data_IF_640157183943
#
_entry.id   IF_640157183943
#
_cell.length_a   1.000
_cell.length_b   1.000
_cell.length_c   1.000
_cell.angle_alpha   90.00
_cell.angle_beta   90.00
_cell.angle_gamma   90.00
#
_symmetry.space_group_name_H-M   'P 1'
#
loop_
_entity.id
_entity.type
_entity.pdbx_description
1 polymer ?
#
# COMPACT_ATOMS: atom_id res chain seq x y z
N UNK A 1 -4.45 30.49 11.98
CA UNK A 1 -4.03 28.74 11.66
C UNK A 1 -2.86 28.44 11.08
N UNK A 2 -1.83 28.35 11.27
CA UNK A 2 -0.50 27.43 10.36
C UNK A 2 -1.02 26.20 9.74
N UNK A 3 -1.12 26.03 8.32
CA UNK A 3 -1.21 25.39 7.59
C UNK A 3 -0.55 24.00 8.15
N UNK A 4 -0.85 22.67 8.16
CA UNK A 4 0.19 21.75 8.70
C UNK A 4 1.71 21.55 8.08
N UNK A 5 2.58 21.62 8.66
CA UNK A 5 4.16 21.45 7.10
C UNK A 5 3.89 20.46 6.65
N UNK A 6 3.91 19.98 5.27
CA UNK A 6 3.88 19.00 4.57
C UNK A 6 5.16 18.38 4.53
N UNK A 7 6.30 18.89 4.31
CA UNK A 7 7.68 18.24 4.26
C UNK A 7 8.01 18.53 5.76
N UNK A 8 8.05 17.21 6.52
CA UNK A 8 8.54 16.81 7.84
C UNK A 8 9.91 15.66 7.78
N UNK A 9 11.34 16.31 8.16
CA UNK A 9 12.33 15.41 8.64
C UNK A 9 11.97 14.49 9.89
N UNK A 10 11.74 13.56 9.49
CA UNK A 10 11.61 12.32 10.68
C UNK A 10 12.89 12.57 11.45
N UNK A 11 12.62 12.48 12.79
CA UNK A 11 12.91 12.28 13.68
C UNK A 11 13.13 11.32 15.29
N UNK A 12 13.69 10.93 16.19
CA UNK A 12 13.16 10.17 17.29
C UNK A 12 12.26 10.57 18.12
N UNK A 13 11.59 12.01 17.96
CA UNK A 13 10.69 12.22 18.79
C UNK A 13 9.24 11.89 18.19
N UNK A 14 9.35 11.53 16.82
CA UNK A 14 7.85 11.21 16.09
C UNK A 14 8.15 9.80 16.26
N UNK A 15 6.32 9.91 15.86
CA UNK A 15 5.87 8.26 15.88
C UNK A 15 5.63 7.98 14.34
N UNK A 16 6.52 7.01 14.18
CA UNK A 16 6.64 6.79 12.58
C UNK A 16 4.65 6.41 12.04
N UNK A 17 4.15 5.07 12.93
CA UNK A 17 2.79 4.73 12.82
C UNK A 17 1.86 5.80 12.92
N UNK A 18 1.82 6.83 13.65
CA UNK A 18 1.05 7.76 13.93
C UNK A 18 1.14 8.98 12.55
N UNK A 19 2.21 9.11 12.23
CA UNK A 19 3.01 10.17 11.00
C UNK A 19 2.77 9.53 9.79
N UNK A 20 2.81 8.00 9.52
CA UNK A 20 2.67 7.42 8.07
C UNK A 20 1.04 6.51 7.71
N UNK A 21 1.24 5.52 9.05
CA UNK A 21 0.36 3.99 8.97
C UNK A 21 -1.21 4.97 9.17
N UNK A 22 -1.13 5.75 10.33
CA UNK A 22 -2.69 6.89 10.86
C UNK A 22 -3.09 7.47 9.54
N UNK A 23 -2.12 8.18 9.35
CA UNK A 23 -2.48 9.49 8.66
C UNK A 23 -2.91 9.23 7.39
N UNK A 24 -1.79 8.14 6.12
CA UNK A 24 -2.31 8.02 5.56
C UNK A 24 -3.48 7.30 5.17
N UNK A 25 -4.29 6.94 5.99
CA UNK A 25 -5.87 6.40 6.12
C UNK A 25 -6.49 7.26 5.42
N UNK A 26 -6.34 8.74 5.65
CA UNK A 26 -6.96 9.52 5.27
C UNK A 26 -6.17 10.55 4.06
N UNK A 27 -5.20 10.22 3.35
CA UNK A 27 -4.23 10.61 2.24
C UNK A 27 -2.89 10.14 2.04
N UNK A 28 -2.78 9.44 0.79
CA UNK A 28 -1.45 9.62 0.74
C UNK A 28 -0.26 10.25 0.93
N UNK A 29 0.34 9.46 1.78
CA UNK A 29 1.91 9.82 2.03
C UNK A 29 3.01 9.51 1.25
N UNK A 30 4.28 10.02 1.00
CA UNK A 30 5.02 9.92 0.31
C UNK A 30 6.12 9.60 1.62
N UNK A 31 7.25 8.43 1.56
CA UNK A 31 7.88 8.54 2.94
C UNK A 31 9.37 8.27 1.48
N UNK A 32 10.53 8.95 2.38
CA UNK A 32 11.95 8.93 1.77
C UNK A 32 12.77 8.46 2.39
N UNK A 33 13.32 7.31 2.31
CA UNK A 33 14.34 6.91 2.83
C UNK A 33 15.90 6.98 2.40
N UNK A 34 16.59 8.11 2.94
CA UNK A 34 18.12 8.67 1.81
C UNK A 34 19.04 9.04 3.26
N UNK A 35 19.99 9.85 2.60
CA UNK A 35 21.03 10.00 3.19
C UNK A 35 22.22 11.34 2.81
N UNK A 36 22.10 12.18 3.46
CA UNK A 36 22.85 13.37 3.47
C UNK A 36 23.58 13.28 2.63
N UNK A 37 24.53 12.47 2.93
CA UNK A 37 26.02 12.04 2.23
C UNK A 37 25.99 11.83 0.68
N UNK A 38 24.46 11.17 0.26
CA UNK A 38 24.59 9.83 -0.89
C UNK A 38 24.16 11.58 -1.78
N UNK A 39 25.17 11.83 -2.83
CA UNK A 39 24.40 12.75 -4.07
C UNK A 39 23.46 12.34 -4.86
N UNK A 40 23.03 11.26 -5.27
CA UNK A 40 21.57 10.50 -5.51
C UNK A 40 20.53 11.29 -4.77
N UNK A 41 20.54 10.96 -3.46
CA UNK A 41 19.45 11.69 -2.43
C UNK A 41 19.15 12.53 -2.41
N UNK A 42 20.01 13.50 -2.94
CA UNK A 42 20.13 14.93 -2.93
C UNK A 42 19.15 15.09 -4.23
N UNK A 43 19.72 14.57 -5.40
CA UNK A 43 19.08 15.20 -6.68
C UNK A 43 17.68 14.82 -6.51
N UNK A 44 17.32 13.46 -5.97
CA UNK A 44 15.97 13.25 -5.91
C UNK A 44 14.62 13.63 -5.17
N UNK A 45 15.50 14.45 -3.74
CA UNK A 45 14.74 15.41 -2.74
C UNK A 45 14.07 16.94 -2.94
N UNK A 46 14.22 17.26 -4.13
CA UNK A 46 13.72 18.53 -4.55
C UNK A 46 12.19 18.00 -5.62
N UNK A 47 12.71 16.74 -6.09
CA UNK A 47 11.34 16.02 -6.95
C UNK A 47 10.70 15.53 -6.25
N UNK A 48 11.14 14.99 -5.07
CA UNK A 48 9.81 14.49 -4.00
C UNK A 48 8.99 15.94 -3.38
N UNK A 49 9.87 16.66 -3.49
CA UNK A 49 9.16 18.17 -2.40
C UNK A 49 8.06 18.74 -3.56
N UNK A 50 8.48 18.95 -4.84
CA UNK A 50 8.00 19.37 -5.44
C UNK A 50 6.67 18.40 -5.97
N UNK A 51 6.72 17.56 -5.84
CA UNK A 51 5.08 16.37 -5.96
C UNK A 51 4.18 16.48 -5.12
N UNK A 52 5.10 16.16 -3.66
CA UNK A 52 4.50 17.02 -2.57
C UNK A 52 3.78 18.17 -2.05
N UNK A 53 4.21 19.03 -2.37
CA UNK A 53 3.48 20.35 -2.59
C UNK A 53 2.34 20.20 -3.54
N UNK A 54 2.55 20.44 -4.77
CA UNK A 54 1.77 20.16 -6.13
C UNK A 54 0.57 19.47 -5.64
N UNK A 55 0.76 18.48 -4.96
CA UNK A 55 -0.47 17.15 -4.59
C UNK A 55 -0.93 17.72 -3.09
N UNK A 56 -0.66 18.14 -2.87
CA UNK A 56 -1.15 18.50 -1.14
C UNK A 56 -1.20 17.51 -0.02
N UNK A 57 -0.20 16.70 -0.46
CA UNK A 57 0.42 15.63 0.04
C UNK A 57 1.57 15.40 1.61
N UNK A 58 1.94 14.95 2.11
CA UNK A 58 3.08 15.12 3.19
C UNK A 58 3.82 13.97 2.69
N UNK A 59 5.46 14.09 2.70
CA UNK A 59 6.40 14.19 2.43
C UNK A 59 7.72 13.76 3.98
N UNK A 60 7.57 12.68 4.05
CA UNK A 60 8.51 12.35 5.59
C UNK A 60 9.34 12.03 5.20
N UNK A 61 11.00 12.76 5.18
CA UNK A 61 11.69 12.29 5.00
C UNK A 61 12.77 11.67 6.11
N UNK A 62 13.36 10.54 5.95
CA UNK A 62 14.06 9.70 7.03
C UNK A 62 15.25 9.50 6.88
N UNK A 63 16.44 10.10 7.31
CA UNK A 63 18.02 9.60 7.65
C UNK A 63 17.85 8.43 8.01
N UNK A 64 18.98 7.53 6.79
CA UNK A 64 18.69 6.12 7.01
C UNK A 64 19.88 5.74 8.29
N UNK A 65 21.07 6.80 8.55
CA UNK A 65 21.83 6.36 9.65
C UNK A 65 21.57 6.86 10.99
N UNK A 66 20.55 8.03 11.02
CA UNK A 66 20.39 8.15 12.22
C UNK A 66 18.89 6.54 12.80
N UNK A 67 18.00 6.30 11.60
CA UNK A 67 16.95 5.53 11.61
C UNK A 67 16.99 4.48 11.80
N UNK A 68 18.03 3.70 11.82
CA UNK A 68 18.54 2.14 11.16
C UNK A 68 17.18 1.03 11.58
N UNK A 69 16.67 1.14 12.54
CA UNK A 69 15.52 -0.01 13.12
C UNK A 69 14.25 0.40 12.44
N UNK A 70 14.11 1.66 12.02
CA UNK A 70 12.70 1.81 10.36
C UNK A 70 13.91 1.26 9.16
N UNK A 71 15.35 1.63 9.07
CA UNK A 71 15.55 1.19 7.93
C UNK A 71 15.54 -0.35 7.72
N UNK A 72 15.73 -0.90 8.92
CA UNK A 72 15.16 -2.56 8.86
C UNK A 72 13.96 -2.84 8.49
N UNK A 73 13.02 -2.32 9.56
CA UNK A 73 11.49 -2.76 9.64
C UNK A 73 11.20 -3.09 8.21
N UNK A 74 12.08 -1.91 7.00
CA UNK A 74 11.09 -1.49 5.68
C UNK A 74 12.34 -2.06 4.83
N UNK A 75 12.95 -3.03 5.24
CA UNK A 75 13.73 -3.84 4.50
C UNK A 75 14.71 -2.81 3.52
N UNK A 76 15.12 -1.45 3.48
CA UNK A 76 15.94 -0.63 2.94
C UNK A 76 17.48 -0.56 2.49
N UNK A 77 17.35 -1.40 1.87
CA UNK A 77 18.93 -1.87 1.38
C UNK A 77 19.44 -1.61 0.38
N UNK A 78 18.99 -0.45 -0.45
CA UNK A 78 19.58 0.59 -1.12
C UNK A 78 19.35 2.18 -1.15
N UNK A 79 19.76 2.97 -1.69
CA UNK A 79 19.16 4.57 -0.94
C UNK A 79 19.07 4.88 -2.58
N UNK A 80 18.75 6.19 -2.83
CA UNK A 80 16.91 6.78 -1.81
C UNK A 80 16.21 5.60 -2.85
N UNK A 81 15.18 5.17 -1.47
CA UNK A 81 14.19 4.35 -1.17
C UNK A 81 13.08 4.82 -0.92
N UNK A 82 12.16 5.20 -1.86
CA UNK A 82 10.46 6.04 -1.56
C UNK A 82 9.65 5.02 -1.73
N UNK A 83 9.02 5.00 -0.83
CA UNK A 83 7.60 4.20 -0.67
C UNK A 83 6.16 5.22 -0.85
N UNK A 84 5.05 4.76 -1.16
CA UNK A 84 4.18 5.59 -1.20
C UNK A 84 2.95 5.03 -0.04
N UNK A 85 2.80 5.36 0.78
CA UNK A 85 1.56 4.79 1.80
C UNK A 85 0.22 5.70 1.41
N UNK A 86 -0.56 4.27 1.24
CA UNK A 86 -2.33 4.72 1.47
C UNK A 86 -2.91 4.01 2.16
N UNK A 87 -3.92 4.39 2.97
CA UNK A 87 -4.80 3.17 3.70
C UNK A 87 -4.23 2.51 4.85
N UNK A 88 -3.03 3.38 5.38
CA UNK A 88 -1.85 2.34 6.70
C UNK A 88 -1.07 0.68 5.98
N UNK A 89 -0.59 1.35 4.47
CA UNK A 89 0.28 0.59 3.82
C UNK A 89 1.25 1.26 2.61
N UNK A 90 2.08 0.74 2.85
CA UNK A 90 3.12 0.82 1.48
C UNK A 90 2.38 -0.27 0.02
N UNK A 91 1.76 1.24 -0.59
CA UNK A 91 1.30 0.65 -2.00
C UNK A 91 2.40 0.28 -3.35
N UNK A 92 3.04 1.57 -2.98
CA UNK A 92 4.17 1.32 -4.18
C UNK A 92 5.49 1.71 -3.70
N UNK A 93 6.69 0.99 -4.12
CA UNK A 93 8.00 1.77 -3.56
C UNK A 93 9.10 1.52 -4.93
N UNK A 94 10.15 2.47 -4.68
CA UNK A 94 11.51 2.17 -5.27
C UNK A 94 12.52 2.94 -4.95
N UNK A 95 13.47 2.18 -5.36
CA UNK A 95 14.53 2.08 -4.79
C UNK A 95 15.90 2.83 -6.12
N UNK A 96 16.83 3.73 -6.15
CA UNK A 96 17.44 4.37 -6.72
C UNK A 96 16.61 5.52 -7.55
N UNK A 97 17.33 6.25 -8.44
CA UNK A 97 17.07 7.49 -8.98
C UNK A 97 16.48 7.15 -10.46
N UNK A 98 16.50 5.89 -11.08
CA UNK A 98 16.45 6.23 -12.58
C UNK A 98 15.19 5.39 -12.84
N UNK A 99 14.16 5.46 -11.51
CA UNK A 99 12.90 4.93 -11.87
C UNK A 99 11.91 6.07 -12.22
N UNK A 100 12.04 6.19 -13.01
CA UNK A 100 11.40 7.25 -13.48
C UNK A 100 10.04 7.07 -13.94
N UNK A 101 9.20 5.87 -13.84
CA UNK A 101 8.45 5.19 -14.71
C UNK A 101 7.35 4.76 -13.41
N UNK A 102 8.10 4.56 -12.16
CA UNK A 102 7.60 4.02 -10.75
C UNK A 102 6.99 5.37 -10.32
N UNK A 103 7.70 6.78 -10.48
CA UNK A 103 7.81 7.49 -9.92
C UNK A 103 6.43 8.33 -10.45
N UNK A 104 6.13 8.23 -11.82
CA UNK A 104 4.92 8.75 -12.34
C UNK A 104 3.89 7.95 -12.14
N UNK A 105 3.78 6.97 -12.33
CA UNK A 105 2.71 5.99 -12.10
C UNK A 105 2.63 6.25 -10.03
N UNK A 106 2.96 6.94 -9.25
CA UNK A 106 2.97 6.97 -8.14
C UNK A 106 2.18 8.77 -8.21
N UNK A 107 3.11 9.45 -8.68
CA UNK A 107 2.14 10.70 -9.18
C UNK A 107 0.77 10.70 -9.73
N UNK A 108 0.17 9.67 -10.79
CA UNK A 108 -0.45 9.44 -11.11
C UNK A 108 -1.95 8.84 -10.10
N UNK A 109 -1.11 7.87 -9.31
CA UNK A 109 -2.09 7.60 -8.27
C UNK A 109 -2.13 8.67 -7.31
N UNK A 110 -1.19 9.63 -7.17
CA UNK A 110 -1.76 10.95 -6.02
C UNK A 110 -2.68 11.65 -6.34
N UNK A 111 -2.62 12.16 -7.79
CA UNK A 111 -3.83 12.82 -8.98
C UNK A 111 -4.57 12.22 -8.45
N UNK A 112 -4.74 10.67 -9.16
CA UNK A 112 -6.48 10.25 -8.87
C UNK A 112 -7.00 10.46 -7.39
N UNK A 113 -5.95 9.86 -6.47
CA UNK A 113 -6.84 10.01 -5.14
C UNK A 113 -7.19 11.57 -4.47
N UNK A 114 -5.86 12.42 -5.19
CA UNK A 114 -6.18 14.00 -4.27
C UNK A 114 -7.23 14.46 -4.87
N UNK A 115 -7.68 14.59 -6.50
CA UNK A 115 -8.69 15.35 -7.17
C UNK A 115 -9.62 14.82 -7.03
N UNK A 116 -9.88 14.28 -6.15
CA UNK A 116 -11.90 13.51 -6.11
C UNK A 116 -12.18 14.41 -4.94
N UNK A 117 -11.38 15.23 -4.08
CA UNK A 117 -11.96 15.91 -3.72
C UNK A 117 -12.50 17.74 -3.60
N UNK A 118 -12.17 18.00 -5.30
CA UNK A 118 -12.24 19.14 -5.68
C UNK A 118 -13.75 19.22 -6.70
N UNK A 119 -14.36 18.59 -6.82
CA UNK A 119 -15.31 17.88 -7.97
C UNK A 119 -16.47 17.70 -7.77
N UNK A 120 -17.14 19.00 -7.40
CA UNK A 120 -18.73 18.85 -7.95
C UNK A 120 -19.86 18.23 -6.58
N UNK A 121 -20.24 18.71 -5.95
CA UNK A 121 -22.13 18.63 -5.71
C UNK A 121 -22.63 18.14 -6.88
N UNK A 122 -23.03 16.74 -7.45
CA UNK A 122 -24.45 16.68 -7.73
C UNK A 122 -25.21 15.56 -7.48
N UNK A 123 -26.31 15.72 -6.42
CA UNK A 123 -27.87 15.07 -6.75
C UNK A 123 -27.20 13.52 -5.64
N UNK A 124 -27.97 13.70 -4.52
CA UNK A 124 -28.80 12.35 -4.08
C UNK A 124 -29.35 12.03 -4.89
N UNK A 125 -29.84 10.38 -4.85
CA UNK A 125 -30.67 9.21 -5.06
C UNK A 125 -29.82 8.04 -4.82
N UNK A 126 -30.35 7.13 -3.75
CA UNK A 126 -30.23 5.83 -3.50
C UNK A 126 -29.15 5.16 -2.41
N UNK A 127 -29.28 5.94 -1.20
CA UNK A 127 -28.74 6.42 0.14
C UNK A 127 -27.78 4.67 0.46
N UNK A 128 -28.78 4.11 0.57
CA UNK A 128 -29.05 2.91 1.76
C UNK A 128 -28.52 1.78 0.33
N UNK A 129 -28.41 1.58 -0.36
CA UNK A 129 -27.99 0.05 -0.86
C UNK A 129 -26.54 0.59 -1.56
N UNK A 130 -26.30 1.57 -2.11
CA UNK A 130 -24.75 1.73 -2.04
C UNK A 130 -23.81 1.91 -1.24
N UNK A 131 -24.61 2.51 0.28
CA UNK A 131 -23.47 2.79 1.55
C UNK A 131 -22.91 1.56 1.68
N UNK A 132 -24.02 0.13 1.62
CA UNK A 132 -23.58 -1.29 2.22
C UNK A 132 -22.76 -1.56 1.34
N UNK A 133 -22.81 -1.48 -0.29
CA UNK A 133 -21.92 -2.10 -0.80
C UNK A 133 -20.59 -1.63 -0.87
N UNK A 134 -20.34 0.09 -1.02
CA UNK A 134 -19.17 0.85 -1.09
C UNK A 134 -18.50 1.04 0.26
N UNK A 135 -19.08 0.15 1.94
CA UNK A 135 -18.51 -0.30 2.71
C UNK A 135 -17.66 -1.69 2.67
N UNK A 136 -18.07 -2.47 2.12
CA UNK A 136 -17.57 -4.04 1.44
C UNK A 136 -16.50 -3.95 0.17
N UNK A 137 -16.71 -3.23 -0.74
CA UNK A 137 -15.85 -3.03 -1.95
C UNK A 137 -14.71 -1.92 -1.43
N UNK A 138 -14.54 -0.92 -0.75
CA UNK A 138 -13.32 -0.48 -0.12
C UNK A 138 -12.50 -0.77 0.32
N UNK A 139 -12.55 -2.41 0.81
CA UNK A 139 -11.50 -3.64 1.31
C UNK A 139 -11.05 -3.85 0.12
N UNK A 140 -11.02 -4.29 -0.80
CA UNK A 140 -11.17 -5.22 -1.97
C UNK A 140 -10.28 -4.60 -3.16
N UNK A 141 -9.07 -4.45 -3.56
CA UNK A 141 -8.16 -4.07 -4.07
C UNK A 141 -9.00 -4.64 -5.76
N UNK A 142 -8.51 -3.45 -6.54
CA UNK A 142 -8.81 -3.44 -7.93
C UNK A 142 -7.86 -4.66 -8.32
N UNK A 143 -8.18 -5.67 -9.50
CA UNK A 143 -7.48 -6.53 -9.95
C UNK A 143 -6.62 -5.87 -10.98
N UNK A 144 -5.10 -5.84 -10.65
CA UNK A 144 -4.42 -5.81 -11.49
C UNK A 144 -3.95 -5.98 -13.04
N UNK A 145 -3.64 -5.14 -13.93
CA UNK A 145 -3.34 -5.62 -15.13
C UNK A 145 -2.35 -6.92 -15.17
N UNK A 146 -2.04 -7.71 -16.05
CA UNK A 146 -0.78 -8.45 -16.02
C UNK A 146 0.28 -7.57 -15.96
N UNK A 147 1.53 -8.45 -15.69
CA UNK A 147 2.65 -7.63 -15.09
C UNK A 147 3.74 -8.71 -14.21
N UNK A 148 5.03 -8.32 -14.13
CA UNK A 148 6.51 -9.36 -13.41
C UNK A 148 5.89 -9.16 -12.02
N UNK A 149 4.68 -8.02 -11.42
CA UNK A 149 4.52 -7.67 -9.62
C UNK A 149 3.18 -8.07 -9.72
N UNK A 150 2.47 -9.05 -10.29
CA UNK A 150 1.43 -9.75 -10.09
C UNK A 150 1.79 -10.73 -9.56
N UNK A 151 0.41 -11.37 -8.49
CA UNK A 151 0.47 -12.75 -7.83
C UNK A 151 -0.99 -13.31 -8.52
N UNK A 152 -0.87 -14.38 -9.12
CA UNK A 152 -1.86 -15.21 -9.58
C UNK A 152 -2.67 -16.37 -8.25
N UNK A 153 -3.02 -15.71 -7.32
CA UNK A 153 -3.41 -16.75 -6.88
C UNK A 153 -5.29 -17.60 -6.68
N UNK A 154 -4.58 -18.92 -6.58
CA UNK A 154 -5.79 -19.40 -6.82
C UNK A 154 -6.77 -20.33 -5.55
N UNK A 155 -7.71 -20.38 -5.24
CA UNK A 155 -8.86 -20.39 -3.60
C UNK A 155 -9.72 -21.23 -4.28
N UNK A 156 -9.12 -22.56 -3.18
CA UNK A 156 -9.87 -24.05 -2.97
C UNK A 156 -11.02 -23.54 -1.84
N UNK A 157 -11.86 -23.77 -2.39
CA UNK A 157 -13.15 -23.53 -1.05
C UNK A 157 -14.37 -24.65 -1.42
N UNK A 158 -14.34 -25.72 -0.55
CA UNK A 158 -15.50 -27.00 -0.70
C UNK A 158 -14.85 -27.49 -2.06
N UNK A 159 -15.62 -27.27 -3.47
CA UNK A 159 -15.34 -28.21 -4.23
C UNK A 159 -15.25 -27.03 -5.71
N UNK A 160 -15.46 -26.20 -5.24
CA UNK A 160 -14.93 -24.61 -6.04
C UNK A 160 -13.92 -24.41 -5.84
N UNK A 161 -13.04 -23.50 -7.05
CA UNK A 161 -12.01 -23.24 -7.10
C UNK A 161 -12.09 -21.61 -8.20
N UNK A 162 -11.60 -20.74 -7.48
CA UNK A 162 -12.08 -19.44 -8.39
C UNK A 162 -10.35 -18.73 -7.97
N UNK A 163 -10.12 -17.79 -9.33
CA UNK A 163 -8.84 -17.40 -9.21
C UNK A 163 -8.78 -15.91 -9.32
N UNK A 164 -7.72 -15.19 -8.89
CA UNK A 164 -7.52 -13.30 -9.42
C UNK A 164 -6.12 -13.55 -9.02
N UNK A 165 -6.06 -12.59 -9.91
CA UNK A 165 -4.97 -11.45 -9.45
C UNK A 165 -4.65 -10.43 -8.47
N UNK A 166 -3.91 -10.48 -7.76
CA UNK A 166 -2.94 -9.17 -6.55
C UNK A 166 -2.11 -8.93 -7.06
N UNK A 167 -1.44 -7.53 -7.17
CA UNK A 167 -0.38 -6.81 -6.42
C UNK A 167 0.25 -7.34 -5.92
N UNK A 168 1.47 -7.37 -5.69
CA UNK A 168 2.69 -7.93 -4.72
C UNK A 168 2.58 -7.09 -3.48
N UNK A 169 1.93 -5.88 -3.46
CA UNK A 169 1.54 -5.16 -2.49
C UNK A 169 0.83 -4.76 -1.75
N UNK A 170 -0.53 -6.10 -2.73
CA UNK A 170 -1.82 -6.40 -1.31
C UNK A 170 -1.51 -7.09 -0.36
N UNK A 171 -2.12 -7.04 0.66
CA UNK A 171 -1.77 -7.38 1.55
C UNK A 171 -2.84 -8.94 1.75
N UNK A 172 -2.23 -9.75 3.03
CA UNK A 172 -2.90 -10.93 3.29
C UNK A 172 -4.60 -10.54 3.51
N UNK A 173 -4.42 -9.58 3.96
CA UNK A 173 -5.63 -8.72 4.58
C UNK A 173 -6.64 -8.44 3.42
N UNK A 174 -6.29 -8.17 2.49
CA UNK A 174 -6.78 -8.00 1.20
C UNK A 174 -7.55 -8.78 0.75
N UNK A 175 -6.47 -9.88 0.51
CA UNK A 175 -6.62 -11.24 -0.24
C UNK A 175 -7.56 -12.20 0.91
N UNK A 176 -7.84 -11.95 1.76
CA UNK A 176 -8.92 -12.69 3.06
C UNK A 176 -10.16 -11.52 2.27
N UNK A 177 -10.31 -10.28 3.00
CA UNK A 177 -11.48 -9.58 2.38
C UNK A 177 -12.23 -10.51 1.26
N UNK A 178 -11.72 -10.21 -0.18
CA UNK A 178 -11.83 -10.86 -1.95
C UNK A 178 -11.97 -12.01 -1.40
N UNK A 179 -11.81 -13.16 -1.05
CA UNK A 179 -12.21 -14.70 -0.36
C UNK A 179 -13.41 -14.66 0.48
N UNK A 180 -13.69 -14.11 1.78
CA UNK A 180 -14.87 -13.72 2.30
C UNK A 180 -16.01 -12.54 1.22
N UNK A 181 -15.39 -11.93 0.18
CA UNK A 181 -16.77 -11.61 -0.24
C UNK A 181 -17.14 -12.63 -1.49
N UNK A 182 -16.28 -13.97 -2.05
CA UNK A 182 -16.46 -14.86 -2.79
C UNK A 182 -17.33 -15.97 -2.11
N UNK A 183 -16.84 -15.93 -0.39
CA UNK A 183 -17.59 -17.01 0.23
C UNK A 183 -18.29 -17.22 0.64
N UNK A 184 -18.97 -15.79 0.83
CA UNK A 184 -20.03 -14.91 1.74
C UNK A 184 -19.79 -15.42 3.10
N UNK A 185 -18.64 -15.84 3.58
CA UNK A 185 -17.82 -16.18 4.78
C UNK A 185 -17.84 -15.15 5.34
N UNK A 186 -17.61 -14.97 7.05
CA UNK A 186 -17.50 -14.04 7.76
C UNK A 186 -16.38 -13.87 7.95
N UNK A 187 -16.09 -15.33 8.61
CA UNK A 187 -14.54 -15.66 8.99
C UNK A 187 -14.08 -16.75 8.37
N UNK A 188 -12.54 -16.53 7.89
CA UNK A 188 -11.57 -17.65 6.87
C UNK A 188 -10.10 -17.51 7.61
N UNK A 189 -9.71 -18.76 7.37
CA UNK A 189 -8.43 -18.99 7.38
C UNK A 189 -8.06 -19.45 5.60
N UNK A 190 -6.90 -18.95 5.28
CA UNK A 190 -6.27 -19.28 4.07
C UNK A 190 -4.91 -19.67 3.97
N UNK A 191 -4.46 -20.90 3.75
CA UNK A 191 -3.46 -21.52 3.55
C UNK A 191 -2.78 -22.45 2.78
N UNK A 192 -1.69 -23.00 2.78
CA UNK A 192 -0.75 -23.51 1.77
C UNK A 192 -1.48 -25.42 1.86
N UNK A 193 -1.15 -25.85 0.77
CA UNK A 193 -1.56 -27.11 1.40
C UNK A 193 -0.69 -28.03 1.98
N UNK A 194 0.86 -27.78 1.30
CA UNK A 194 1.97 -28.64 1.70
C UNK A 194 3.00 -27.28 1.31
N UNK A 195 4.02 -27.19 2.13
CA UNK A 195 4.07 -27.63 3.68
C UNK A 195 2.45 -26.76 3.73
N UNK A 196 1.90 -27.24 4.59
CA UNK A 196 0.65 -26.34 5.80
C UNK A 196 1.44 -25.22 6.54
N UNK A 197 0.98 -23.94 5.69
CA UNK A 197 1.44 -22.33 6.18
C UNK A 197 0.09 -21.59 6.08
N UNK A 198 -0.51 -21.54 7.55
CA UNK A 198 -1.36 -20.13 7.57
C UNK A 198 -0.80 -19.13 7.59
N UNK A 199 -1.70 -18.26 6.60
CA UNK A 199 -1.27 -16.90 6.76
C UNK A 199 -2.05 -16.17 7.62
N UNK A 200 -1.45 -15.67 9.17
CA UNK A 200 -2.59 -14.64 9.97
C UNK A 200 -2.27 -13.45 9.84
N UNK A 201 -1.25 -12.82 9.40
CA UNK A 201 -0.57 -11.71 9.96
C UNK A 201 -1.06 -11.02 8.37
N UNK A 202 -2.44 -9.77 8.97
CA UNK A 202 -3.25 -9.47 7.34
C UNK A 202 -2.59 -8.27 7.16
N UNK A 203 -1.37 -8.04 8.11
CA UNK A 203 -0.73 -6.62 7.31
C UNK A 203 0.49 -7.11 6.60
N UNK A 204 1.08 -8.05 6.40
CA UNK A 204 1.70 -8.51 5.57
C UNK A 204 1.62 -8.50 4.22
N UNK A 205 2.21 -7.90 3.32
CA UNK A 205 2.30 -8.08 1.92
C UNK A 205 3.00 -9.11 1.28
N UNK A 206 2.21 -9.20 -0.16
CA UNK A 206 2.14 -10.71 -0.68
C UNK A 206 3.67 -10.90 -0.97
N UNK A 207 4.11 -9.80 -1.27
CA UNK A 207 6.04 -9.75 -1.66
C UNK A 207 6.62 -10.28 -0.21
N UNK A 208 6.31 -10.11 0.99
CA UNK A 208 6.51 -10.22 1.71
C UNK A 208 5.96 -11.53 2.77
N UNK A 209 5.11 -12.06 2.29
CA UNK A 209 4.39 -13.12 2.84
C UNK A 209 4.78 -14.86 2.84
N UNK A 210 5.98 -14.88 1.61
CA UNK A 210 6.40 -16.00 1.34
C UNK A 210 5.24 -16.70 0.54
N UNK A 211 4.69 -16.68 -0.04
CA UNK A 211 3.38 -17.38 -1.10
C UNK A 211 4.84 -16.67 -2.60
N UNK A 212 4.41 -17.81 -3.64
CA UNK A 212 4.80 -18.04 -4.78
C UNK A 212 3.26 -17.10 -5.37
N UNK A 213 4.37 -16.46 -7.09
CA UNK A 213 3.60 -15.68 -7.90
C UNK A 213 2.35 -16.46 -8.20
N UNK A 214 2.81 -17.73 -8.60
CA UNK A 214 1.47 -18.29 -8.52
C UNK A 214 1.06 -19.52 -7.62
N UNK A 215 0.25 -19.41 -6.52
CA UNK A 215 -0.52 -20.38 -5.52
C UNK A 215 -1.68 -20.42 -5.10
N UNK A 216 -1.45 -22.04 -5.25
CA UNK A 216 -2.65 -22.65 -4.36
C UNK A 216 -2.70 -22.32 -2.75
N UNK A 217 -4.24 -21.84 -2.77
CA UNK A 217 -4.17 -21.79 -1.04
C UNK A 217 -5.98 -22.66 -0.47
N UNK A 218 -5.90 -22.98 0.01
CA UNK A 218 -7.08 -24.11 0.71
C UNK A 218 -7.79 -22.45 1.45
N UNK A 219 -9.27 -22.75 1.53
CA UNK A 219 -9.87 -21.75 2.04
C UNK A 219 -10.83 -22.46 3.29
N UNK A 220 -10.69 -22.42 4.69
CA UNK A 220 -11.40 -22.80 5.76
C UNK A 220 -12.04 -21.85 6.54
N UNK A 221 -13.24 -22.16 7.15
CA UNK A 221 -14.10 -21.50 7.78
C UNK A 221 -14.04 -21.44 9.25
N UNK A 222 -14.03 -20.20 9.98
CA UNK A 222 -13.30 -20.32 11.22
C UNK A 222 -14.97 -19.83 12.22
#
# INVERSE_FOLDING_TARGET
>A
MTSPKKIIEFNEDNSFDEMVIIDSKNSPILVNFFAQWYTPCLRLKPKLEEISLNNNIKLINIEVDENQELSNRYNVSEIPHVFLFHNGYSIMDFCGTDKNKTLVSMCDYIHQKTNKFTGHRQSLTDKNIVAKAVKRIGKIPDEPNDGENVYELAFKYNNDTFVRKFSEFNTIGQVKEFVKFKTNAANINIFTPFPRKVYNDNKTCLKYSGLSKREMLNVELI
#
